data_IF_649762875351
#
_entry.id   IF_649762875351
#
_cell.length_a   1.000
_cell.length_b   1.000
_cell.length_c   1.000
_cell.angle_alpha   90.00
_cell.angle_beta   90.00
_cell.angle_gamma   90.00
#
_symmetry.space_group_name_H-M   'P 1'
#
loop_
_entity.id
_entity.type
_entity.pdbx_description
1 polymer ?
#
# COMPACT_ATOMS: atom_id res chain seq x y z
N UNK A 1 -0.60 -3.12 -17.59
CA UNK A 1 -1.08 -3.49 -16.60
C UNK A 1 -1.43 -1.99 -15.61
N UNK A 2 -2.62 -2.02 -15.07
CA UNK A 2 -3.41 -0.59 -14.75
C UNK A 2 -2.79 -0.43 -13.16
N UNK A 3 -2.74 0.49 -12.85
CA UNK A 3 -2.75 1.17 -11.19
C UNK A 3 -3.99 1.71 -10.86
N UNK A 4 -4.38 1.46 -9.28
CA UNK A 4 -5.49 1.75 -8.85
C UNK A 4 -5.41 2.16 -7.58
N UNK A 5 -6.18 3.57 -7.26
CA UNK A 5 -6.02 3.90 -6.43
C UNK A 5 -7.76 3.86 -5.63
N UNK A 6 -7.57 3.26 -4.17
CA UNK A 6 -9.07 3.49 -4.04
C UNK A 6 -8.91 4.01 -2.40
N UNK A 7 -10.15 5.30 -2.65
CA UNK A 7 -10.88 5.93 -1.75
C UNK A 7 -12.32 5.44 -1.11
N UNK A 8 -11.96 5.26 0.18
CA UNK A 8 -13.31 5.40 1.17
C UNK A 8 -12.99 5.77 2.27
N UNK A 9 -13.81 6.75 2.38
CA UNK A 9 -13.81 8.04 3.82
C UNK A 9 -12.20 8.57 3.94
N UNK A 10 -11.42 8.38 5.01
CA UNK A 10 -9.65 8.90 4.48
C UNK A 10 -9.10 7.90 4.44
N UNK A 11 -9.61 6.50 4.01
CA UNK A 11 -8.86 5.52 3.93
C UNK A 11 -8.82 5.27 2.12
N UNK A 12 -7.18 5.20 2.05
CA UNK A 12 -6.74 5.50 0.34
C UNK A 12 -5.57 3.87 0.52
N UNK A 13 -5.65 2.85 -0.41
CA UNK A 13 -5.33 1.74 -0.73
C UNK A 13 -4.68 1.82 -2.28
N UNK A 14 -3.36 2.15 -2.66
CA UNK A 14 -2.83 1.25 -4.14
C UNK A 14 -2.43 0.23 -4.16
N UNK A 15 -3.06 -0.30 -5.44
CA UNK A 15 -3.05 -1.90 -6.28
C UNK A 15 -2.04 -1.49 -7.44
N UNK A 16 -0.84 -1.32 -7.03
CA UNK A 16 0.00 -1.09 -8.33
C UNK A 16 0.26 -1.92 -9.21
N UNK A 17 -0.67 -3.94 -9.46
CA UNK A 17 -0.98 -3.73 -10.65
C UNK A 17 0.64 -4.71 -10.40
N UNK A 18 1.36 -4.86 -11.72
CA UNK A 18 2.54 -5.08 -12.50
C UNK A 18 4.02 -3.59 -12.62
N UNK A 19 3.63 -2.89 -11.95
CA UNK A 19 4.39 -1.22 -11.80
C UNK A 19 5.73 -1.90 -11.38
N UNK A 20 6.29 -1.17 -12.48
CA UNK A 20 7.68 -1.20 -12.19
C UNK A 20 8.09 0.44 -12.34
N UNK A 21 9.61 0.61 -12.32
CA UNK A 21 10.43 2.07 -11.64
C UNK A 21 9.35 3.06 -12.86
N UNK A 22 9.45 3.16 -14.28
CA UNK A 22 9.02 3.66 -15.21
C UNK A 22 7.69 4.13 -14.92
N UNK A 23 6.88 3.19 -14.28
CA UNK A 23 5.75 3.87 -14.09
C UNK A 23 5.17 4.37 -12.53
N UNK A 24 6.04 3.72 -11.98
CA UNK A 24 6.04 4.46 -10.68
C UNK A 24 6.94 5.74 -10.81
N UNK A 25 7.63 6.12 -11.85
CA UNK A 25 7.79 7.80 -11.71
C UNK A 25 6.83 8.54 -12.52
N UNK A 26 6.20 7.77 -13.33
CA UNK A 26 5.43 8.33 -14.22
C UNK A 26 3.68 8.94 -13.01
N UNK A 27 3.72 8.25 -12.23
CA UNK A 27 2.76 8.38 -11.29
C UNK A 27 2.95 9.36 -9.95
N UNK A 28 4.51 9.59 -9.29
CA UNK A 28 4.68 9.89 -8.19
C UNK A 28 4.29 10.76 -7.76
N UNK A 29 4.03 12.00 -8.88
CA UNK A 29 3.57 13.60 -8.53
C UNK A 29 2.36 13.62 -8.00
N UNK A 30 1.35 12.40 -8.84
CA UNK A 30 -0.12 12.45 -8.62
C UNK A 30 -0.48 11.58 -7.50
N UNK A 31 0.13 10.92 -7.01
CA UNK A 31 -0.17 10.24 -5.72
C UNK A 31 0.06 10.95 -4.43
N UNK A 32 -0.55 10.67 -3.21
CA UNK A 32 0.08 11.45 -1.93
C UNK A 32 -0.17 9.97 -1.20
N UNK A 33 0.01 10.06 0.12
CA UNK A 33 0.18 8.89 1.42
C UNK A 33 -1.04 8.25 0.79
N UNK A 34 -0.97 6.92 0.88
CA UNK A 34 -1.52 6.49 1.33
C UNK A 34 -1.65 5.13 2.25
N UNK A 35 -2.17 4.16 2.83
CA UNK A 35 -2.85 3.54 4.23
C UNK A 35 -2.33 2.07 3.78
N UNK A 36 -2.54 1.44 2.96
CA UNK A 36 -2.37 0.51 2.02
C UNK A 36 -1.76 0.16 0.64
N UNK A 37 -0.73 -0.47 0.62
CA UNK A 37 0.36 -0.58 -1.21
C UNK A 37 -0.23 -1.93 -1.34
N UNK A 38 -0.90 -2.34 -2.28
CA UNK A 38 -0.70 -4.03 -2.80
C UNK A 38 0.71 -3.80 -3.82
N UNK A 39 1.50 -4.44 -3.33
CA UNK A 39 2.68 -3.85 -3.84
C UNK A 39 3.00 -4.67 -5.21
N UNK A 40 3.95 -3.66 -6.48
CA UNK A 40 3.73 -4.09 -7.41
C UNK A 40 4.36 -5.32 -7.91
N UNK A 41 4.08 -6.01 -9.17
CA UNK A 41 5.09 -7.28 -9.99
C UNK A 41 5.25 -7.62 -9.22
N UNK A 42 4.62 -8.78 -7.95
CA UNK A 42 4.97 -9.62 -6.82
C UNK A 42 6.53 -9.35 -6.21
N UNK A 43 6.32 -8.00 -6.09
CA UNK A 43 7.46 -7.70 -5.33
C UNK A 43 9.09 -8.00 -6.23
N UNK A 44 8.79 -7.71 -7.51
CA UNK A 44 9.71 -8.06 -8.35
C UNK A 44 11.48 -6.55 -7.93
N UNK A 45 12.45 -7.31 -8.70
CA UNK A 45 13.16 -6.35 -8.67
C UNK A 45 13.53 -4.58 -8.88
N UNK A 46 12.53 -4.74 -10.23
CA UNK A 46 12.64 -3.56 -10.43
C UNK A 46 11.05 -2.71 -10.42
N UNK A 47 10.39 -2.83 -9.55
CA UNK A 47 8.97 -2.57 -8.53
C UNK A 47 9.19 -2.22 -7.44
N UNK A 48 8.35 -0.94 -6.94
CA UNK A 48 8.28 -0.56 -5.53
C UNK A 48 9.73 0.09 -4.82
N UNK A 49 9.97 1.23 -5.79
CA UNK A 49 10.92 1.87 -5.65
C UNK A 49 11.18 3.02 -4.04
N UNK A 50 12.10 3.06 -4.07
CA UNK A 50 12.58 3.64 -2.89
C UNK A 50 11.81 5.22 -2.72
N UNK A 51 12.05 6.10 -3.67
CA UNK A 51 11.06 7.28 -3.56
C UNK A 51 9.72 7.31 -3.95
N UNK A 52 9.54 5.97 -4.26
CA UNK A 52 7.53 5.88 -4.68
C UNK A 52 7.49 5.28 -2.36
N UNK A 53 8.12 4.56 -2.17
CA UNK A 53 7.49 4.00 -0.84
C UNK A 53 7.94 5.64 0.12
N UNK A 54 8.64 6.45 -0.35
CA UNK A 54 8.79 7.61 0.72
C UNK A 54 7.33 8.80 0.07
N UNK A 55 7.04 8.76 -0.69
CA UNK A 55 6.12 9.11 -1.36
C UNK A 55 4.66 8.95 -0.66
N UNK A 56 4.45 6.87 -0.78
CA UNK A 56 2.99 6.52 -0.37
C UNK A 56 3.63 6.54 1.26
N UNK A 57 4.34 6.03 1.90
CA UNK A 57 4.55 6.40 3.04
C UNK A 57 3.06 5.11 4.02
N UNK A 58 2.75 3.96 3.32
CA UNK A 58 1.87 3.43 3.35
C UNK A 58 2.55 2.60 5.04
N UNK A 59 1.16 2.21 6.26
CA UNK A 59 1.64 1.12 7.49
C UNK A 59 1.67 -0.10 6.99
N UNK A 60 1.14 -0.84 6.05
CA UNK A 60 0.94 -2.02 5.74
C UNK A 60 1.30 -2.33 4.15
N UNK A 61 1.83 -2.75 3.41
CA UNK A 61 1.88 -3.86 2.20
C UNK A 61 1.98 -4.90 1.95
N UNK A 62 0.91 -5.28 1.05
CA UNK A 62 0.70 -6.47 0.74
C UNK A 62 1.45 -7.10 -0.85
N UNK A 63 2.09 -8.02 -0.20
CA UNK A 63 2.65 -8.95 -1.33
C UNK A 63 1.91 -10.25 -1.65
N UNK A 64 1.20 -9.94 -2.84
CA UNK A 64 0.27 -11.53 -3.69
C UNK A 64 2.02 -12.09 -4.59
N UNK A 65 2.09 -13.40 -3.46
CA UNK A 65 3.22 -13.88 -4.16
C UNK A 65 2.86 -15.38 -3.62
N UNK A 66 3.81 -16.58 -4.16
CA UNK A 66 3.61 -18.03 -4.04
C UNK A 66 4.71 -18.22 -4.70
N UNK A 67 4.98 -19.58 -4.13
CA UNK A 67 6.12 -20.63 -4.67
C UNK A 67 6.44 -19.99 -6.42
N UNK A 68 7.75 -19.61 -5.86
CA UNK A 68 7.77 -19.15 -8.06
C UNK A 68 9.44 -19.25 -8.28
N UNK A 69 9.89 -19.13 -9.48
CA UNK A 69 11.16 -19.80 -9.86
C UNK A 69 11.80 -18.12 -10.77
N UNK A 70 10.79 -16.92 -10.25
CA UNK A 70 11.56 -15.49 -10.48
C UNK A 70 12.78 -14.92 -9.71
N UNK A 71 12.13 -15.90 -8.34
CA UNK A 71 12.94 -14.91 -6.93
C UNK A 71 12.12 -13.69 -6.26
N UNK A 72 10.74 -14.17 -6.10
CA UNK A 72 10.18 -12.81 -5.95
C UNK A 72 9.41 -13.00 -4.33
N UNK A 73 9.38 -12.48 -3.30
CA UNK A 73 9.99 -11.41 -3.82
C UNK A 73 11.14 -10.99 -3.91
N UNK A 74 12.08 -10.22 -4.91
CA UNK A 74 13.14 -9.86 -4.82
C UNK A 74 13.73 -9.35 -2.94
N UNK A 75 14.99 -9.87 -2.47
CA UNK A 75 15.76 -9.47 -1.48
C UNK A 75 16.17 -8.07 -1.72
N UNK A 76 15.93 -7.18 -2.81
CA UNK A 76 16.36 -5.41 -2.86
C UNK A 76 14.95 -4.89 -2.92
N UNK A 77 13.97 -5.68 -3.06
CA UNK A 77 12.55 -5.25 -2.52
C UNK A 77 12.52 -5.34 -1.37
N UNK A 78 12.29 -6.35 -0.92
CA UNK A 78 12.57 -6.57 0.92
C UNK A 78 12.75 -5.57 1.34
N UNK A 79 14.04 -5.15 1.07
CA UNK A 79 15.45 -4.57 1.82
C UNK A 79 14.89 -3.12 1.80
N UNK A 80 14.27 -2.73 1.22
CA UNK A 80 13.66 -1.43 0.74
C UNK A 80 12.08 -0.88 1.82
N UNK A 81 11.11 -2.33 1.53
CA UNK A 81 10.08 -2.07 2.40
C UNK A 81 10.13 -2.45 3.62
N UNK A 82 11.36 -2.70 4.42
CA UNK A 82 12.09 -2.54 5.89
C UNK A 82 13.03 -1.62 6.14
N UNK A 83 13.81 -0.79 5.30
CA UNK A 83 14.15 0.29 5.23
C UNK A 83 13.27 1.40 5.52
N UNK A 84 12.11 1.33 4.82
CA UNK A 84 10.92 2.16 5.38
C UNK A 84 9.87 2.22 6.53
N UNK A 85 10.69 0.64 7.33
CA UNK A 85 9.41 0.42 8.50
C UNK A 85 8.11 -0.02 7.73
N UNK A 86 7.61 -0.07 6.85
CA UNK A 86 6.61 -0.98 6.38
C UNK A 86 6.12 -2.65 6.93
N UNK A 87 4.97 -2.44 7.47
CA UNK A 87 4.91 -3.95 7.94
C UNK A 87 4.05 -4.40 6.40
N UNK A 88 5.07 -5.67 6.44
CA UNK A 88 4.98 -6.79 5.31
C UNK A 88 4.41 -7.85 5.43
N UNK A 89 3.12 -7.83 5.17
CA UNK A 89 2.20 -9.43 4.79
C UNK A 89 2.56 -9.75 3.16
N UNK A 90 2.44 -10.62 3.32
CA UNK A 90 2.88 -12.02 1.70
C UNK A 90 1.75 -13.34 1.95
N UNK A 91 1.02 -13.15 0.97
CA UNK A 91 0.41 -14.37 0.90
C UNK A 91 0.41 -15.47 0.82
N UNK A 92 2.04 -16.16 0.37
CA UNK A 92 2.83 -17.28 0.22
C UNK A 92 3.23 -17.90 2.19
N UNK A 93 3.67 -17.00 3.04
CA UNK A 93 3.65 -16.79 4.11
C UNK A 93 2.15 -16.51 5.31
N UNK A 94 1.33 -16.30 4.52
CA UNK A 94 0.39 -15.40 5.79
C UNK A 94 -1.03 -16.32 5.36
N UNK A 95 -1.13 -16.82 4.30
CA UNK A 95 -2.40 -17.21 3.49
C UNK A 95 -3.12 -16.18 2.82
N UNK A 96 -4.30 -16.17 3.06
CA UNK A 96 -5.67 -14.81 3.29
C UNK A 96 -4.84 -14.25 3.49
N UNK A 97 -4.81 -12.44 2.98
CA UNK A 97 -4.80 -11.30 3.62
C UNK A 97 -6.46 -10.42 3.15
N UNK A 98 -6.68 -10.34 4.59
CA UNK A 98 -8.16 -9.82 4.42
C UNK A 98 -7.50 -8.40 4.81
N UNK A 99 -8.19 -7.35 4.23
CA UNK A 99 -8.29 -6.06 4.54
C UNK A 99 -9.68 -5.14 4.52
N UNK A 100 -10.48 -4.95 6.07
CA UNK A 100 -11.47 -4.59 6.29
C UNK A 100 -11.53 -2.81 7.03
N UNK A 101 -11.91 -1.91 6.89
CA UNK A 101 -11.91 -0.46 6.59
C UNK A 101 -13.65 0.46 7.52
N UNK A 102 -13.57 1.26 7.74
CA UNK A 102 -14.82 1.80 8.33
C UNK A 102 -14.48 3.21 7.46
N UNK A 103 -13.55 3.67 7.01
CA UNK A 103 -13.13 4.65 6.71
C UNK A 103 -12.47 5.66 7.40
N UNK A 104 -11.96 5.29 8.78
CA UNK A 104 -11.50 5.83 9.49
C UNK A 104 -9.98 5.05 10.46
N UNK A 105 -10.43 3.63 10.48
CA UNK A 105 -9.70 3.07 10.77
C UNK A 105 -9.62 1.62 9.74
N UNK A 106 -8.12 0.77 9.83
CA UNK A 106 -8.06 -0.29 9.05
C UNK A 106 -7.74 -1.57 9.99
N UNK A 107 -8.64 -3.05 9.73
CA UNK A 107 -7.96 -4.02 10.20
C UNK A 107 -7.22 -4.87 9.33
N UNK A 108 -6.39 -5.76 9.64
CA UNK A 108 -5.57 -6.46 8.65
C UNK A 108 -5.82 -7.79 9.54
N UNK A 109 -6.05 -9.07 8.67
CA UNK A 109 -6.33 -10.30 8.98
C UNK A 109 -5.55 -11.21 7.68
N UNK A 110 -4.99 -12.14 8.49
CA UNK A 110 -4.43 -13.69 7.95
C UNK A 110 -4.67 -14.74 8.46
N UNK A 111 -4.20 -15.89 7.61
CA UNK A 111 -4.67 -16.98 8.34
C UNK A 111 -3.45 -17.44 9.03
N UNK A 112 -2.46 -16.66 8.77
CA UNK A 112 -1.09 -16.88 9.91
C UNK A 112 -0.74 -16.33 11.23
N UNK A 113 -1.61 -15.04 11.51
CA UNK A 113 -1.32 -13.83 12.13
C UNK A 113 -2.37 -13.62 13.25
N UNK A 114 -2.50 -13.03 13.79
CA UNK A 114 -3.67 -12.45 14.43
C UNK A 114 -4.00 -10.70 14.15
N UNK A 115 -5.02 -10.41 14.33
CA UNK A 115 -5.62 -9.26 13.60
C UNK A 115 -4.56 -7.90 14.17
N UNK A 116 -4.31 -6.78 12.91
CA UNK A 116 -4.14 -5.77 13.85
C UNK A 116 -4.73 -4.43 13.20
N UNK A 117 -4.75 -3.55 13.70
CA UNK A 117 -5.31 -2.27 13.48
C UNK A 117 -4.72 -1.41 13.37
N UNK A 118 -4.80 -0.23 12.27
CA UNK A 118 -4.08 0.66 12.61
C UNK A 118 -4.79 2.17 12.03
N UNK A 119 -4.71 3.09 12.36
CA UNK A 119 -5.83 4.57 12.40
C UNK A 119 -5.30 4.54 10.84
N UNK A 120 -6.19 5.30 10.25
CA UNK A 120 -6.23 5.51 8.98
C UNK A 120 -6.58 7.44 8.79
N UNK A 121 -4.98 7.63 8.56
CA UNK A 121 -5.25 9.07 8.15
C UNK A 121 -5.87 9.94 7.32
N UNK A 122 -6.53 10.89 8.03
CA UNK A 122 -7.80 11.61 7.05
C UNK A 122 -6.90 12.32 5.68
N UNK A 123 -7.62 11.70 4.68
CA UNK A 123 -7.25 12.48 3.39
C UNK A 123 -7.13 14.02 3.20
N UNK A 124 -6.06 14.51 2.91
CA UNK A 124 -6.14 16.62 2.94
C UNK A 124 -7.24 16.52 1.81
N UNK A 125 -8.29 16.00 1.52
CA UNK A 125 -9.32 16.78 0.71
C UNK A 125 -10.30 16.81 1.56
N UNK A 126 -10.66 15.85 2.50
CA UNK A 126 -11.71 16.17 3.67
C UNK A 126 -11.66 17.44 4.36
N UNK A 127 -10.90 17.96 4.55
CA UNK A 127 -10.77 18.86 4.91
C UNK A 127 -11.41 20.87 4.75
N UNK A 128 -11.96 20.22 3.51
CA UNK A 128 -12.35 21.93 2.26
C UNK A 128 -13.90 21.47 2.90
N UNK A 129 -14.90 21.40 3.50
CA UNK A 129 -16.26 21.01 3.65
C UNK A 129 -16.78 21.74 4.73
N UNK A 130 -15.96 22.29 5.98
CA UNK A 130 -16.77 23.07 6.76
C UNK A 130 -16.15 24.70 7.31
N UNK A 131 -16.58 25.58 6.19
CA UNK A 131 -16.69 27.05 6.67
C UNK A 131 -17.01 27.64 6.06
N UNK A 132 -18.17 27.77 6.00
CA UNK A 132 -19.18 29.04 5.44
C UNK A 132 -20.46 29.21 5.78
N UNK A 133 -20.25 28.99 7.04
CA UNK A 133 -21.22 30.56 7.81
C UNK A 133 -21.14 31.75 7.92
N UNK A 134 -21.87 32.33 6.91
CA UNK A 134 -22.53 33.82 6.36
C UNK A 134 -23.51 34.57 7.72
N UNK A 135 -22.87 35.07 8.03
CA UNK A 135 -24.29 35.97 8.73
C UNK A 135 -25.21 36.79 8.20
#
# INVERSE_FOLDING_TARGET
>A
SLVLLVEYGGFQALFAGDAGFPAEEALQRRLDRVDLLKVGHHGSRGSTGGEWLQRLRPAVAVISVGRNEYGHPAPATMARLAAAEIAVRRTDQDGTVSVTTDGSTMTVRTDAAAAETYDVFPSLQTQSGAACRHP
#
